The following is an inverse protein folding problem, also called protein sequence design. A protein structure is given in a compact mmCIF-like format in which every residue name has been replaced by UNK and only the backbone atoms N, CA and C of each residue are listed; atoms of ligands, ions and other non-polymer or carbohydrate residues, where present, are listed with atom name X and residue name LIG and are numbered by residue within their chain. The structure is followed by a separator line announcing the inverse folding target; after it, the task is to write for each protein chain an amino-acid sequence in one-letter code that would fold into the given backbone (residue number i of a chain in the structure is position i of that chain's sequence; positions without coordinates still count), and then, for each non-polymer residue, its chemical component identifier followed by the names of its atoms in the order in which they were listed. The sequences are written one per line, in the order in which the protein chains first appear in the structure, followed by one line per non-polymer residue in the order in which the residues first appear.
data_IF_380697028066
#
_entry.id   IF_380697028066
#
_cell.length_a   1.000
_cell.length_b   1.000
_cell.length_c   1.000
_cell.angle_alpha   90.00
_cell.angle_beta   90.00
_cell.angle_gamma   90.00
#
_symmetry.space_group_name_H-M   'P 1'
#
loop_
_entity.id
_entity.type
_entity.pdbx_description
1 polymer ?
#
# COMPACT_ATOMS: atom_id res chain seq x y z
N UNK A 1 -14.84 34.62 -38.46
CA UNK A 1 -13.27 33.46 -37.99
C UNK A 1 -12.86 33.17 -36.95
N UNK A 2 -12.59 32.11 -36.52
CA UNK A 2 -11.51 31.83 -35.34
C UNK A 2 -12.26 31.19 -34.07
N UNK A 3 -12.90 30.21 -33.80
CA UNK A 3 -13.28 30.10 -32.87
C UNK A 3 -11.89 30.05 -31.33
N UNK A 4 -11.14 30.32 -30.68
CA UNK A 4 -10.37 29.93 -30.03
C UNK A 4 -10.63 29.38 -28.97
N UNK A 5 -11.34 28.05 -28.74
CA UNK A 5 -11.12 27.79 -27.42
C UNK A 5 -10.03 26.41 -27.54
N UNK A 6 -8.77 26.83 -27.22
CA UNK A 6 -8.00 25.19 -26.79
C UNK A 6 -8.20 24.91 -25.65
N UNK A 7 -8.81 23.62 -25.98
CA UNK A 7 -8.85 22.94 -24.64
C UNK A 7 -7.85 22.12 -24.37
N UNK A 8 -7.11 23.00 -23.46
CA UNK A 8 -6.03 22.40 -22.51
C UNK A 8 -6.87 20.77 -22.09
N UNK A 9 -6.83 19.85 -23.02
CA UNK A 9 -6.89 18.37 -22.21
C UNK A 9 -5.39 18.07 -21.05
N UNK A 10 -6.35 18.20 -19.95
CA UNK A 10 -6.04 17.79 -18.97
C UNK A 10 -5.32 16.16 -19.06
N UNK A 11 -4.05 16.35 -18.80
CA UNK A 11 -3.64 14.44 -19.46
C UNK A 11 -3.45 14.69 -17.70
N UNK A 12 -4.99 13.17 -17.83
CA UNK A 12 -5.42 12.43 -16.44
C UNK A 12 -3.65 11.95 -15.99
N UNK A 13 -2.85 12.43 -15.32
CA UNK A 13 -2.36 11.51 -14.65
C UNK A 13 -2.71 9.88 -14.44
N UNK A 14 -2.60 8.79 -15.30
CA UNK A 14 -2.86 7.57 -14.86
C UNK A 14 -2.42 7.16 -13.60
N UNK A 15 -3.13 6.55 -12.99
CA UNK A 15 -2.78 6.30 -11.24
C UNK A 15 -1.94 5.11 -11.41
N UNK A 16 -0.66 4.61 -10.97
CA UNK A 16 -0.07 3.60 -11.08
C UNK A 16 0.16 2.83 -10.32
N UNK A 17 0.00 1.45 -10.22
CA UNK A 17 0.54 0.35 -9.51
C UNK A 17 1.72 0.93 -8.48
N UNK A 18 1.67 0.49 -7.20
CA UNK A 18 2.85 1.05 -6.49
C UNK A 18 2.60 0.33 -4.82
N UNK A 19 3.95 0.10 -4.32
CA UNK A 19 3.98 -0.48 -3.21
C UNK A 19 5.64 0.14 -2.66
N UNK A 20 5.35 1.60 -1.98
CA UNK A 20 6.44 1.95 -1.51
C UNK A 20 6.12 2.29 0.32
N UNK A 21 7.25 2.28 0.86
CA UNK A 21 7.73 2.49 1.94
C UNK A 21 8.94 3.91 2.15
N UNK A 22 8.67 5.01 2.32
CA UNK A 22 9.44 5.98 2.40
C UNK A 22 9.48 6.58 0.92
N UNK A 23 11.02 6.47 0.54
CA UNK A 23 11.69 6.84 -0.58
C UNK A 23 12.18 5.47 -1.96
N UNK A 24 11.35 4.78 -1.33
CA UNK A 24 11.59 2.92 -1.79
C UNK A 24 10.65 2.35 -2.12
N UNK A 25 10.20 2.03 -3.76
CA UNK A 25 9.18 1.59 -3.95
C UNK A 25 9.81 -0.31 -4.01
N UNK A 26 8.98 -1.24 -3.45
CA UNK A 26 9.27 -2.74 -3.45
C UNK A 26 8.69 -3.51 -4.53
N UNK A 27 8.11 -2.70 -5.30
CA UNK A 27 7.14 -3.36 -6.06
C UNK A 27 6.53 -4.58 -5.66
N UNK A 28 5.61 -5.34 -6.69
CA UNK A 28 4.51 -5.93 -5.78
C UNK A 28 5.55 -7.48 -6.95
N UNK A 29 5.05 -8.56 -5.61
CA UNK A 29 4.80 -9.47 -6.14
C UNK A 29 3.29 -10.33 -5.81
N UNK A 30 3.14 -10.09 -7.36
CA UNK A 30 1.65 -10.23 -7.88
C UNK A 30 1.31 -11.96 -7.55
N UNK A 31 2.28 -13.14 -7.75
CA UNK A 31 2.07 -14.22 -7.57
C UNK A 31 2.27 -14.68 -6.43
N UNK A 32 2.55 -13.89 -5.44
CA UNK A 32 2.59 -14.02 -4.00
C UNK A 32 1.37 -13.39 -3.04
N UNK A 33 1.06 -12.64 -3.73
CA UNK A 33 -0.06 -12.01 -3.11
C UNK A 33 -1.65 -12.27 -3.45
N UNK A 34 -2.74 -11.98 -2.48
CA UNK A 34 -3.52 -12.50 -2.54
C UNK A 34 -4.48 -11.42 -2.42
N UNK A 35 -5.83 -11.60 -3.11
CA UNK A 35 -6.79 -10.67 -3.22
C UNK A 35 -7.97 -11.19 -2.82
N UNK A 36 -8.78 -11.43 -2.12
CA UNK A 36 -10.15 -12.02 -1.56
C UNK A 36 -10.88 -10.84 -1.05
N UNK A 37 -11.77 -10.51 -1.79
CA UNK A 37 -12.78 -9.11 -1.60
C UNK A 37 -13.88 -10.08 -1.86
N UNK A 38 -15.37 -9.37 -1.24
CA UNK A 38 -16.63 -9.46 -1.58
C UNK A 38 -16.89 -7.87 -1.15
N UNK A 39 -17.86 -7.57 -2.38
CA UNK A 39 -17.93 -5.63 -1.98
C UNK A 39 -16.80 -5.40 -1.68
N UNK A 40 -17.73 -4.47 -0.56
CA UNK A 40 -16.72 -3.55 0.41
C UNK A 40 -15.83 -4.53 1.78
N UNK A 41 -16.09 -5.94 1.92
CA UNK A 41 -15.95 -6.96 2.58
C UNK A 41 -14.54 -7.42 2.15
N UNK A 42 -13.12 -7.17 2.70
CA UNK A 42 -11.81 -7.89 2.88
C UNK A 42 -11.75 -9.25 3.16
N UNK A 43 -12.27 -10.35 2.77
CA UNK A 43 -11.28 -11.42 3.42
C UNK A 43 -10.76 -11.71 3.75
N UNK A 44 -9.38 -11.50 2.40
CA UNK A 44 -8.25 -11.91 3.10
C UNK A 44 -7.46 -11.57 2.04
N UNK A 45 -6.82 -9.69 2.36
CA UNK A 45 -5.95 -9.41 1.52
C UNK A 45 -4.51 -9.27 1.94
N UNK A 46 -3.84 -9.99 1.06
CA UNK A 46 -2.20 -10.39 1.95
C UNK A 46 -1.40 -9.73 0.19
N UNK A 47 -0.52 -8.39 0.52
CA UNK A 47 0.09 -8.06 -0.75
C UNK A 47 1.80 -8.03 0.08
N UNK A 48 2.15 -8.64 -0.96
CA UNK A 48 3.99 -9.14 -0.94
C UNK A 48 4.69 -8.30 -1.39
N UNK A 49 5.51 -7.90 -1.66
CA UNK A 49 6.52 -7.05 -2.25
C UNK A 49 7.65 -7.88 -3.10
N UNK A 50 8.45 -7.37 -4.09
CA UNK A 50 8.99 -8.77 -4.47
C UNK A 50 10.36 -9.05 -4.33
N UNK A 51 10.52 -9.82 -3.89
CA UNK A 51 12.06 -10.00 -3.16
C UNK A 51 13.44 -9.84 -3.77
N UNK A 52 13.14 -9.95 -5.12
CA UNK A 52 14.19 -9.51 -5.76
C UNK A 52 14.66 -8.17 -6.07
N UNK A 53 13.72 -7.39 -5.81
CA UNK A 53 13.57 -5.37 -6.25
C UNK A 53 14.00 -5.16 -4.41
N UNK A 54 13.83 -6.15 -3.56
CA UNK A 54 14.19 -5.96 -1.97
C UNK A 54 15.97 -6.24 -2.01
N UNK A 55 16.08 -7.47 -2.54
CA UNK A 55 17.34 -7.72 -2.89
C UNK A 55 18.37 -6.83 -3.39
N UNK A 56 18.17 -6.36 -4.62
CA UNK A 56 18.28 -4.84 -5.10
C UNK A 56 18.40 -3.66 -4.76
N UNK A 57 17.59 -3.40 -3.80
CA UNK A 57 17.81 -2.11 -2.73
C UNK A 57 18.81 -2.28 -2.01
N UNK A 58 18.88 -3.90 -1.47
CA UNK A 58 19.77 -4.02 -0.23
C UNK A 58 21.24 -3.94 -0.49
N UNK A 59 21.47 -3.97 -1.89
CA UNK A 59 23.02 -3.55 -2.49
C UNK A 59 23.00 -2.63 -2.92
N UNK A 60 22.26 -0.71 -2.40
CA UNK A 60 22.73 0.12 -2.50
C UNK A 60 23.49 0.80 -1.02
N UNK A 61 24.22 1.34 -1.20
CA UNK A 61 24.72 1.95 0.38
C UNK A 61 24.11 2.85 1.02
N UNK A 62 22.81 3.43 0.06
CA UNK A 62 21.93 4.98 0.73
C UNK A 62 20.60 4.07 1.24
N UNK A 63 20.31 2.51 1.49
CA UNK A 63 19.33 1.76 1.90
C UNK A 63 19.06 1.75 3.22
N UNK A 64 17.84 2.39 3.35
CA UNK A 64 18.00 2.81 4.92
C UNK A 64 17.31 1.72 5.66
N UNK A 65 17.20 0.16 4.95
CA UNK A 65 16.47 -0.56 5.51
C UNK A 65 17.63 -1.89 4.98
N UNK A 66 18.63 -1.61 4.40
CA UNK A 66 19.82 -2.92 4.48
C UNK A 66 19.54 -3.97 5.20
N UNK A 67 19.44 -3.50 6.44
CA UNK A 67 19.35 -4.42 7.61
C UNK A 67 18.30 -5.42 7.74
N UNK A 68 17.34 -5.59 6.65
CA UNK A 68 16.20 -6.30 6.88
C UNK A 68 16.18 -7.72 6.00
N UNK A 69 15.56 -8.73 6.78
CA UNK A 69 15.84 -10.29 6.25
C UNK A 69 15.11 -10.61 5.23
N UNK A 70 13.78 -9.92 4.82
CA UNK A 70 12.85 -9.92 4.16
C UNK A 70 12.16 -8.60 3.43
N UNK A 71 11.56 -8.95 2.01
CA UNK A 71 10.70 -7.82 1.45
C UNK A 71 9.43 -7.53 2.86
N UNK A 72 8.66 -6.34 2.43
CA UNK A 72 8.04 -6.23 3.27
C UNK A 72 6.50 -7.13 2.83
N UNK A 73 5.27 -6.99 3.84
CA UNK A 73 4.19 -7.80 3.55
C UNK A 73 2.99 -6.95 4.22
N UNK A 74 2.41 -6.53 3.35
CA UNK A 74 1.17 -5.53 3.97
C UNK A 74 -0.23 -6.68 4.04
N UNK A 75 -0.92 -6.93 5.05
CA UNK A 75 -2.26 -7.83 5.33
C UNK A 75 -3.24 -7.14 5.86
N UNK A 76 -4.58 -7.04 5.19
CA UNK A 76 -5.41 -6.84 6.19
C UNK A 76 -7.00 -7.76 6.21
N UNK A 77 -7.46 -8.20 7.20
CA UNK A 77 -8.61 -9.66 7.03
C UNK A 77 -9.53 -9.12 7.45
N UNK A 78 -10.82 -10.02 7.28
CA UNK A 78 -11.90 -10.25 7.55
C UNK A 78 -12.36 -8.79 7.86
N UNK A 79 -12.24 -7.76 7.24
CA UNK A 79 -12.14 -6.41 7.54
C UNK A 79 -13.21 -5.76 7.00
N UNK A 80 -14.99 -5.08 7.10
CA UNK A 80 -15.73 -4.48 6.40
C UNK A 80 -15.13 -3.29 6.85
N UNK A 81 -15.16 -2.59 5.40
CA UNK A 81 -15.03 -1.17 4.77
C UNK A 81 -15.99 0.00 5.37
N UNK A 82 -17.73 -1.22 5.64
CA UNK A 82 -19.26 -0.19 5.07
C UNK A 82 -19.13 0.38 4.08
N UNK A 83 -20.13 1.25 4.10
CA UNK A 83 -21.18 1.70 3.09
C UNK A 83 -20.15 2.71 1.94
N UNK A 84 -19.00 2.74 2.52
CA UNK A 84 -18.38 4.52 1.88
C UNK A 84 -16.98 3.30 1.31
N UNK A 85 -16.98 1.90 1.34
CA UNK A 85 -15.40 1.39 1.03
C UNK A 85 -14.80 1.78 1.23
N UNK A 86 -14.01 2.54 2.91
CA UNK A 86 -13.05 3.15 3.51
C UNK A 86 -13.23 2.84 4.91
N UNK A 87 -11.72 2.61 5.49
CA UNK A 87 -11.58 3.26 6.99
C UNK A 87 -10.44 3.82 7.01
N UNK A 88 -10.33 4.35 8.31
CA UNK A 88 -9.02 4.58 9.13
C UNK A 88 -8.85 3.81 10.02
N UNK A 89 -7.33 3.01 9.81
CA UNK A 89 -6.83 2.49 11.03
C UNK A 89 -5.48 3.62 11.34
N UNK A 90 -5.68 3.56 12.99
CA UNK A 90 -4.52 4.24 13.75
C UNK A 90 -4.25 3.48 14.93
N UNK A 91 -3.64 4.29 15.94
CA UNK A 91 -3.33 3.90 17.20
C UNK A 91 -4.62 3.49 17.90
N UNK A 92 -5.52 3.76 18.12
CA UNK A 92 -6.42 4.03 19.00
C UNK A 92 -7.48 2.59 18.59
N UNK A 93 -7.48 2.28 17.12
CA UNK A 93 -8.41 1.32 16.96
C UNK A 93 -7.53 0.22 15.74
N UNK A 94 -6.40 0.34 15.62
CA UNK A 94 -5.63 -0.93 15.05
C UNK A 94 -5.92 -2.33 15.81
N UNK A 95 -5.71 -2.59 16.80
CA UNK A 95 -6.18 -3.59 17.53
C UNK A 95 -7.20 -4.04 17.67
N UNK A 96 -8.22 -3.71 16.58
CA UNK A 96 -9.79 -3.90 16.24
C UNK A 96 -9.81 -4.65 14.52
N UNK A 97 -9.03 -4.52 14.29
CA UNK A 97 -8.58 -5.14 12.91
C UNK A 97 -7.45 -5.97 13.08
N UNK A 98 -7.75 -7.22 12.18
CA UNK A 98 -6.70 -8.26 11.63
C UNK A 98 -5.61 -7.27 10.65
N UNK A 99 -4.64 -6.40 10.78
CA UNK A 99 -4.06 -5.84 9.67
C UNK A 99 -2.83 -5.74 10.05
N UNK A 100 -1.73 -5.03 9.85
CA UNK A 100 -0.38 -5.10 9.61
C UNK A 100 0.98 -4.79 8.35
N UNK A 101 1.95 -4.27 8.73
CA UNK A 101 2.61 -4.41 7.69
C UNK A 101 3.71 -5.00 8.33
N UNK A 102 4.23 -6.51 7.99
CA UNK A 102 4.97 -6.96 8.05
C UNK A 102 6.29 -6.84 7.74
N UNK A 103 7.10 -6.20 8.67
CA UNK A 103 8.99 -5.87 8.02
C UNK A 103 9.67 -5.94 8.81
N UNK A 104 10.39 -7.38 8.67
CA UNK A 104 10.97 -7.88 10.36
C UNK A 104 10.51 -7.85 11.55
N UNK A 105 9.27 -7.16 11.60
CA UNK A 105 8.33 -7.44 12.89
C UNK A 105 6.73 -6.63 12.24
N UNK A 106 5.93 -6.95 13.13
CA UNK A 106 4.41 -6.46 12.71
C UNK A 106 4.50 -4.92 13.34
N UNK A 107 4.79 -3.67 12.19
CA UNK A 107 4.78 -2.72 12.24
C UNK A 107 3.22 -1.80 12.33
N UNK A 108 3.09 -1.04 13.02
CA UNK A 108 2.15 -0.28 13.57
C UNK A 108 1.50 0.56 12.30
N UNK A 109 0.23 0.99 11.92
CA UNK A 109 -0.15 1.48 10.82
C UNK A 109 -1.30 2.62 11.33
N UNK A 110 -1.30 3.80 10.72
CA UNK A 110 -1.73 4.81 10.36
C UNK A 110 -2.13 5.39 9.23
N UNK A 111 -3.40 4.59 8.74
CA UNK A 111 -3.68 4.58 7.08
C UNK A 111 -4.78 5.07 6.98
N UNK A 112 -5.08 5.20 5.87
CA UNK A 112 -7.08 5.08 5.22
C UNK A 112 -6.59 4.15 4.37
N UNK A 113 -7.28 2.60 4.31
CA UNK A 113 -7.74 1.89 3.48
C UNK A 113 -9.04 1.88 2.92
N UNK A 114 -8.90 1.63 1.64
CA UNK A 114 -10.30 2.17 0.64
C UNK A 114 -10.18 0.87 -0.41
N UNK A 115 -11.31 0.64 -0.93
CA UNK A 115 -11.52 -0.01 -1.88
C UNK A 115 -12.09 0.54 -2.88
N UNK A 116 -11.66 0.94 -4.26
CA UNK A 116 -12.74 1.36 -5.56
C UNK A 116 -12.80 0.30 -6.29
N UNK A 117 -13.79 0.94 -7.34
CA UNK A 117 -13.96 -0.04 -8.75
C UNK A 117 -13.28 -1.43 -8.77
N UNK A 118 -12.17 -0.76 -9.54
CA UNK A 118 -10.84 -1.17 -9.82
C UNK A 118 -9.71 -1.21 -8.83
N UNK A 119 -9.55 -0.64 -7.76
CA UNK A 119 -8.41 -0.03 -6.93
C UNK A 119 -8.36 -0.59 -5.16
N UNK A 120 -7.30 -0.86 -5.00
CA UNK A 120 -7.23 -1.06 -3.70
C UNK A 120 -6.52 0.61 -3.18
N UNK A 121 -6.08 0.91 -2.80
CA UNK A 121 -5.82 2.22 -2.10
C UNK A 121 -5.54 1.96 -0.70
N UNK A 122 -3.89 1.86 0.00
CA UNK A 122 -4.01 2.40 1.36
C UNK A 122 -2.90 2.94 1.24
N UNK A 123 -3.12 4.27 1.92
CA UNK A 123 -2.10 5.73 2.22
C UNK A 123 -1.90 6.13 3.93
N UNK A 124 -0.79 5.90 4.18
CA UNK A 124 -0.49 6.99 5.52
C UNK A 124 0.43 6.82 5.74
N UNK A 125 1.14 6.20 6.80
CA UNK A 125 1.74 6.25 7.79
C UNK A 125 2.07 5.01 8.79
N UNK A 126 3.49 4.14 8.42
CA UNK A 126 4.12 3.13 9.29
C UNK A 126 4.98 3.96 10.42
N UNK A 127 5.17 2.77 11.32
CA UNK A 127 6.66 3.25 12.37
C UNK A 127 7.54 1.51 12.17
N UNK A 128 8.65 1.75 11.23
CA UNK A 128 9.78 1.13 11.33
C UNK A 128 10.88 1.74 12.08
N UNK A 129 11.28 0.39 13.10
CA UNK A 129 12.61 0.55 14.33
C UNK A 129 12.75 2.20 14.71
N UNK A 130 11.28 2.16 15.26
CA UNK A 130 11.01 3.93 15.93
C UNK A 130 10.92 5.16 14.87
N UNK A 131 10.83 5.29 13.75
CA UNK A 131 10.77 6.57 12.82
C UNK A 131 9.52 6.19 12.00
N UNK A 132 8.62 7.09 11.74
CA UNK A 132 7.66 7.10 10.83
C UNK A 132 7.70 7.32 9.22
N UNK A 133 7.19 6.48 8.66
CA UNK A 133 8.12 5.97 7.24
C UNK A 133 6.13 6.82 6.36
N UNK A 134 6.00 7.27 5.60
CA UNK A 134 5.10 7.22 4.34
C UNK A 134 4.43 5.52 3.83
N UNK A 135 3.68 5.29 4.18
CA UNK A 135 3.55 3.98 2.67
C UNK A 135 2.19 4.11 2.08
N UNK A 136 2.62 3.59 0.89
CA UNK A 136 1.31 4.44 -0.35
C UNK A 136 1.78 2.88 -0.70
N UNK A 137 0.35 1.93 -1.14
CA UNK A 137 -0.38 1.07 -1.42
C UNK A 137 -1.05 1.17 -2.81
N UNK A 138 -1.06 1.07 -3.78
CA UNK A 138 -1.99 1.40 -4.89
C UNK A 138 -1.80 -0.23 -5.87
N UNK A 139 -2.94 -0.77 -5.64
CA UNK A 139 -3.13 -2.16 -6.41
C UNK A 139 -4.19 -2.27 -7.05
N UNK A 140 -4.40 -2.47 -8.43
CA UNK A 140 -5.33 -3.09 -9.33
C UNK A 140 -5.93 -4.33 -8.24
N UNK A 141 -7.43 -4.42 -8.11
CA UNK A 141 -8.44 -5.52 -7.89
C UNK A 141 -8.48 -6.38 -8.72
#
# INVERSE_FOLDING_TARGET
MRNIFKKKTSKSEEIKEEFSIGNYDFCFDFEKSKIEISGNKIIDLTIKSDESTFDQLCEKDDFEFSYGIYSPEFYAREIDLGKKGQIRINEKNQNDYETALYFMEHNDLNINLSLHTSWILIVGWTKISGKEYPITIRMKR
#
